data_IF_392886167294
#
_entry.id   IF_392886167294
#
_cell.length_a   1.000
_cell.length_b   1.000
_cell.length_c   1.000
_cell.angle_alpha   90.00
_cell.angle_beta   90.00
_cell.angle_gamma   90.00
#
_symmetry.space_group_name_H-M   'P 1'
#
loop_
_entity.id
_entity.type
_entity.pdbx_description
1 polymer ?
#
# COMPACT_ATOMS: atom_id res chain seq x y z
N UNK A 1 12.56 31.44 5.34
CA UNK A 1 11.43 30.49 4.35
C UNK A 1 11.49 29.47 3.33
N UNK A 2 12.89 28.58 3.39
CA UNK A 2 13.45 27.72 2.42
C UNK A 2 12.81 26.50 2.91
N UNK A 3 13.15 26.21 4.37
CA UNK A 3 12.72 24.62 5.22
C UNK A 3 11.16 24.50 5.01
N UNK A 4 10.00 25.41 5.11
CA UNK A 4 8.51 25.57 5.01
C UNK A 4 8.58 25.28 3.22
N UNK A 5 9.07 25.28 2.61
CA UNK A 5 8.96 24.71 0.68
C UNK A 5 9.55 23.54 0.57
N UNK A 6 10.42 22.93 0.79
CA UNK A 6 10.96 22.02 1.15
C UNK A 6 9.98 20.57 2.07
N UNK A 7 9.66 21.16 2.79
CA UNK A 7 8.95 20.67 3.67
C UNK A 7 6.94 20.22 2.56
N UNK A 8 6.86 21.15 2.01
CA UNK A 8 5.83 20.56 1.30
C UNK A 8 6.09 19.93 0.33
N UNK A 9 7.39 20.57 -0.48
CA UNK A 9 7.42 19.59 -1.71
C UNK A 9 7.59 17.66 -0.98
N UNK A 10 8.63 18.08 0.16
CA UNK A 10 8.41 16.05 0.29
C UNK A 10 7.17 15.56 0.65
N UNK A 11 5.82 16.31 1.38
CA UNK A 11 4.74 16.34 1.71
C UNK A 11 3.94 15.87 0.30
N UNK A 12 3.97 16.56 -1.33
CA UNK A 12 3.52 16.35 -2.18
C UNK A 12 3.82 15.63 -3.06
N UNK A 13 5.64 14.82 -2.90
CA UNK A 13 6.05 13.52 -3.16
C UNK A 13 5.32 12.53 -2.82
N UNK A 14 5.15 12.38 -1.24
CA UNK A 14 4.69 11.79 -0.58
C UNK A 14 3.33 11.32 -0.60
N UNK A 15 2.37 12.55 -1.05
CA UNK A 15 0.93 12.54 -1.36
C UNK A 15 1.26 12.14 -3.09
N UNK A 16 1.81 12.39 -3.58
CA UNK A 16 1.53 11.85 -4.91
C UNK A 16 1.65 9.95 -5.17
N UNK A 17 2.56 9.62 -4.16
CA UNK A 17 2.63 8.21 -4.21
C UNK A 17 1.36 7.51 -3.67
N UNK A 18 0.95 8.37 -2.24
CA UNK A 18 -0.14 7.69 -1.91
C UNK A 18 -1.52 7.67 -2.78
N UNK A 19 -1.40 8.63 -3.54
CA UNK A 19 -2.62 9.24 -4.33
C UNK A 19 -2.98 8.28 -5.29
N UNK A 20 -2.31 7.51 -5.55
CA UNK A 20 -2.95 6.62 -6.84
C UNK A 20 -3.79 5.54 -6.33
N UNK A 21 -4.00 5.66 -5.01
CA UNK A 21 -5.17 4.67 -4.55
C UNK A 21 -6.39 5.69 -4.63
N UNK A 22 -7.48 5.47 -5.35
CA UNK A 22 -8.57 5.99 -4.57
C UNK A 22 -9.07 5.44 -3.69
N UNK A 23 -8.86 6.49 -1.94
CA UNK A 23 -8.98 6.24 -1.04
C UNK A 23 -10.51 5.68 -0.51
N UNK A 24 -11.63 5.98 -1.09
CA UNK A 24 -12.92 5.82 -0.84
C UNK A 24 -12.87 4.27 -0.87
N UNK A 25 -12.23 3.71 -1.56
CA UNK A 25 -12.85 2.56 -2.53
C UNK A 25 -11.34 1.86 -1.74
N UNK A 26 -10.42 2.08 -1.99
CA UNK A 26 -9.26 0.74 -1.95
C UNK A 26 -8.21 1.63 -0.99
N UNK A 27 -7.31 0.85 -0.30
CA UNK A 27 -6.49 0.76 1.07
C UNK A 27 -5.20 0.89 0.35
N UNK A 28 -4.15 1.90 0.93
CA UNK A 28 -3.11 1.18 1.06
C UNK A 28 -2.03 -0.10 1.17
N UNK A 29 -1.50 -0.84 0.52
CA UNK A 29 -0.87 -1.61 1.77
C UNK A 29 0.45 -2.57 0.79
N UNK A 30 0.93 -2.80 1.92
CA UNK A 30 2.28 -3.65 1.29
C UNK A 30 2.14 -4.95 1.39
N UNK A 31 2.31 -5.30 0.01
CA UNK A 31 2.35 -7.14 -0.16
C UNK A 31 3.81 -7.48 -0.57
N UNK A 32 4.01 -9.18 0.58
CA UNK A 32 5.00 -9.72 -0.06
C UNK A 32 4.46 -10.74 -0.83
N UNK A 33 5.40 -11.70 -1.81
CA UNK A 33 5.20 -12.70 -2.49
C UNK A 33 3.56 -13.07 -2.91
N UNK A 34 2.93 -11.81 -3.45
CA UNK A 34 1.67 -12.24 -3.52
C UNK A 34 1.51 -12.18 -4.90
N UNK A 35 2.60 -12.21 -6.08
CA UNK A 35 2.36 -12.86 -7.29
C UNK A 35 3.02 -13.97 -7.25
N UNK A 36 3.89 -14.97 -6.22
CA UNK A 36 4.78 -16.23 -6.47
C UNK A 36 4.06 -17.30 -5.45
N UNK A 37 3.03 -17.07 -4.71
CA UNK A 37 2.78 -18.35 -3.96
C UNK A 37 1.98 -18.13 -3.22
N UNK A 38 0.18 -18.10 -3.15
CA UNK A 38 -0.33 -18.42 -2.01
C UNK A 38 -0.31 -18.47 -0.58
N UNK A 39 0.68 -19.38 -0.30
CA UNK A 39 1.40 -19.64 1.28
C UNK A 39 1.97 -18.66 1.79
N UNK A 40 2.37 -18.35 1.10
CA UNK A 40 3.69 -17.12 1.32
C UNK A 40 3.16 -15.52 1.29
N UNK A 41 1.59 -15.65 0.59
CA UNK A 41 1.08 -13.86 0.57
C UNK A 41 1.40 -13.19 1.71
N UNK A 42 1.45 -11.98 1.95
CA UNK A 42 1.38 -11.58 3.48
C UNK A 42 1.29 -10.08 2.66
N UNK A 43 -0.29 -9.31 3.17
CA UNK A 43 -0.47 -7.84 2.89
C UNK A 43 -0.53 -7.48 4.19
N UNK A 44 0.01 -6.04 3.99
CA UNK A 44 -0.46 -4.98 5.29
C UNK A 44 -0.72 -3.72 5.36
N UNK A 45 -2.14 -3.31 5.34
CA UNK A 45 -2.49 -2.02 5.05
C UNK A 45 -1.68 -1.17 5.84
N UNK A 46 -1.15 -0.63 5.31
CA UNK A 46 0.02 1.06 5.74
C UNK A 46 -0.23 2.61 5.39
N UNK A 47 -0.23 3.43 6.07
CA UNK A 47 -0.09 4.43 5.67
C UNK A 47 1.23 5.41 5.32
N UNK A 48 2.01 4.13 4.89
CA UNK A 48 3.27 4.85 4.69
C UNK A 48 4.14 4.22 3.13
N UNK A 49 5.67 4.38 3.25
CA UNK A 49 5.59 3.75 2.23
C UNK A 49 6.28 2.33 2.63
N UNK A 50 6.01 1.19 1.63
CA UNK A 50 6.91 0.09 1.74
C UNK A 50 8.08 0.09 2.03
N UNK A 51 8.48 -1.53 3.01
CA UNK A 51 9.43 -1.66 3.50
C UNK A 51 10.12 -2.17 2.05
N UNK A 52 11.86 -2.28 2.29
CA UNK A 52 12.47 -2.85 1.25
C UNK A 52 12.33 -4.40 0.82
N UNK A 53 12.19 -4.76 -0.48
CA UNK A 53 11.14 -6.19 -1.08
C UNK A 53 9.86 -6.16 -0.58
N UNK A 54 9.13 -5.28 -0.51
CA UNK A 54 7.74 -4.95 -0.35
C UNK A 54 7.01 -4.36 -1.60
N UNK A 55 5.67 -4.92 -2.40
CA UNK A 55 5.39 -4.17 -3.48
C UNK A 55 4.21 -3.45 -2.90
N UNK A 56 4.05 -1.92 -3.12
CA UNK A 56 3.01 -1.29 -2.93
C UNK A 56 1.63 -1.69 -3.65
N UNK A 57 0.66 -1.84 -3.01
CA UNK A 57 -0.47 -2.59 -3.53
C UNK A 57 -1.93 -1.07 -3.24
N UNK A 58 -2.41 -0.93 -4.19
CA UNK A 58 -4.09 -0.32 -3.86
C UNK A 58 -4.94 -1.84 -3.75
N UNK A 59 -5.41 -2.50 -2.42
CA UNK A 59 -6.24 -3.09 -1.65
C UNK A 59 -7.61 -2.66 -1.46
N UNK A 60 -8.61 -3.51 -1.87
CA UNK A 60 -9.96 -3.21 -1.38
C UNK A 60 -10.35 -3.13 0.05
N UNK A 61 -10.82 -1.63 0.42
CA UNK A 61 -11.07 -0.99 1.87
C UNK A 61 -11.73 -2.23 2.60
N UNK A 62 -12.64 -2.81 2.09
CA UNK A 62 -13.75 -3.75 2.90
C UNK A 62 -12.76 -4.88 3.44
N UNK A 63 -12.12 -5.55 2.16
CA UNK A 63 -11.72 -6.78 2.56
C UNK A 63 -10.06 -6.29 3.80
N UNK A 64 -9.51 -5.31 3.43
CA UNK A 64 -8.40 -5.06 3.88
C UNK A 64 -8.38 -3.58 5.05
N UNK A 65 -8.91 -3.95 6.70
CA UNK A 65 -9.32 -2.77 7.09
C UNK A 65 -7.97 -2.13 8.03
N UNK A 66 -8.03 -0.92 8.36
CA UNK A 66 -6.86 0.21 9.07
C UNK A 66 -6.02 -0.97 9.69
N UNK A 67 -4.67 -0.86 9.40
CA UNK A 67 -4.07 -1.59 10.21
C UNK A 67 -4.06 -3.39 10.11
N UNK A 68 -5.09 -3.61 8.90
CA UNK A 68 -4.93 -5.15 9.05
C UNK A 68 -3.50 -5.63 8.06
N UNK A 69 -3.57 -6.73 8.68
CA UNK A 69 -2.81 -8.20 7.98
C UNK A 69 -3.25 -8.92 7.78
N UNK A 70 -2.79 -9.73 6.41
CA UNK A 70 -3.48 -10.56 6.02
C UNK A 70 -2.63 -11.52 5.61
N UNK A 71 -2.61 -12.82 5.96
CA UNK A 71 -1.56 -14.16 5.53
C UNK A 71 -1.86 -14.64 4.34
N UNK A 72 -1.20 -15.85 3.99
CA UNK A 72 -1.54 -16.95 2.91
C UNK A 72 -2.95 -16.55 1.81
N UNK A 73 -3.78 -17.77 1.94
CA UNK A 73 -4.76 -17.46 1.22
C UNK A 73 -6.12 -16.39 1.39
N UNK A 74 -6.00 -16.04 2.80
CA UNK A 74 -6.70 -14.78 3.15
C UNK A 74 -6.33 -13.54 2.67
N UNK A 75 -4.35 -13.05 3.02
CA UNK A 75 -3.84 -12.42 1.71
C UNK A 75 -4.04 -11.96 -0.21
N UNK A 76 -3.76 -13.52 -0.70
CA UNK A 76 -4.41 -14.01 -1.88
C UNK A 76 -5.56 -13.59 -2.52
N UNK A 77 -6.32 -13.70 -1.43
CA UNK A 77 -8.43 -13.39 -1.55
C UNK A 77 -8.64 -12.14 -1.61
N UNK A 78 -7.27 -11.22 -1.14
CA UNK A 78 -7.42 -9.51 -1.57
C UNK A 78 -7.74 -9.22 -2.75
N UNK A 79 -8.71 -8.34 -3.43
CA UNK A 79 -8.17 -8.07 -4.35
C UNK A 79 -7.41 -6.56 -4.54
N UNK A 80 -6.45 -6.73 -5.08
CA UNK A 80 -5.17 -5.55 -4.78
C UNK A 80 -5.00 -5.38 -6.52
N UNK A 81 -4.29 -4.49 -6.51
CA UNK A 81 -3.56 -3.64 -7.41
C UNK A 81 -2.56 -2.60 -7.35
N UNK A 82 -1.13 -3.38 -8.39
CA UNK A 82 0.02 -2.58 -8.11
C UNK A 82 0.15 -1.16 -8.19
N UNK A 83 0.18 -0.62 -7.62
CA UNK A 83 0.78 0.87 -7.87
C UNK A 83 1.39 1.19 -8.78
N UNK A 84 1.42 1.89 -9.76
CA UNK A 84 3.22 2.45 -10.50
C UNK A 84 3.74 3.45 -10.14
N UNK A 85 5.05 2.81 -9.97
CA UNK A 85 6.25 3.30 -8.81
C UNK A 85 6.72 5.09 -9.45
#
# INVERSE_FOLDING_TARGET
MHVIKSIFILLTLKFALVCACDETKFRHACGQNTLGGVAKARLHAVEGACGRGMTSLCCDKTQLGKGGIKTGAAAAAVPCHPQPK
#
